data_IF_180971363743
#
_entry.id   IF_180971363743
#
_cell.length_a   1.000
_cell.length_b   1.000
_cell.length_c   1.000
_cell.angle_alpha   90.00
_cell.angle_beta   90.00
_cell.angle_gamma   90.00
#
_symmetry.space_group_name_H-M   'P 1'
#
loop_
_entity.id
_entity.type
_entity.pdbx_description
1 polymer ?
#
# COMPACT_ATOMS: atom_id res chain seq x y z
N UNK A 1 -9.23 -1.24 -27.61
CA UNK A 1 -8.09 -1.25 -26.71
C UNK A 1 -7.66 -1.99 -25.64
N UNK A 2 -6.79 -2.78 -25.68
CA UNK A 2 -6.37 -3.61 -24.14
C UNK A 2 -5.82 -2.78 -23.12
N UNK A 3 -6.28 -2.13 -22.18
CA UNK A 3 -5.69 -1.67 -21.07
C UNK A 3 -4.98 -2.21 -19.91
N UNK A 4 -4.00 -3.39 -20.33
CA UNK A 4 -4.15 -4.11 -18.94
C UNK A 4 -3.48 -3.51 -18.13
N UNK A 5 -3.39 -4.37 -17.00
CA UNK A 5 -2.42 -3.57 -15.91
C UNK A 5 -1.24 -4.91 -15.48
N UNK A 6 -0.56 -5.18 -14.11
CA UNK A 6 0.27 -6.04 -14.25
C UNK A 6 0.00 -7.25 -12.80
N UNK A 7 -1.04 -7.94 -13.65
CA UNK A 7 -1.76 -8.34 -13.30
C UNK A 7 -0.59 -9.92 -12.46
N UNK A 8 -0.03 -10.47 -13.12
CA UNK A 8 1.24 -11.22 -12.57
C UNK A 8 2.07 -10.77 -11.31
N UNK A 9 2.35 -9.19 -11.03
CA UNK A 9 2.28 -8.64 -9.73
C UNK A 9 1.57 -9.27 -8.68
N UNK A 10 0.06 -8.88 -9.11
CA UNK A 10 -0.73 -8.85 -8.16
C UNK A 10 -1.04 -10.68 -8.11
N UNK A 11 -0.81 -11.77 -9.15
CA UNK A 11 -0.94 -13.11 -8.84
C UNK A 11 0.09 -13.63 -7.57
N UNK A 12 1.39 -13.27 -7.44
CA UNK A 12 2.06 -13.63 -6.80
C UNK A 12 2.19 -13.50 -5.61
N UNK A 13 1.42 -12.26 -4.68
CA UNK A 13 1.25 -11.24 -3.68
C UNK A 13 -0.34 -11.25 -3.33
N UNK A 14 -1.06 -11.89 -4.11
CA UNK A 14 -2.29 -12.32 -4.25
C UNK A 14 -2.77 -12.87 -2.81
N UNK A 15 -2.01 -13.98 -1.75
CA UNK A 15 -2.69 -14.38 -0.83
C UNK A 15 -2.02 -13.47 0.35
N UNK A 16 -0.93 -12.63 0.01
CA UNK A 16 -0.33 -12.03 0.96
C UNK A 16 -1.69 -10.97 1.38
N UNK A 17 -1.92 -10.68 0.01
CA UNK A 17 -3.09 -9.09 0.43
C UNK A 17 -4.28 -9.97 0.80
N UNK A 18 -4.78 -11.56 0.53
CA UNK A 18 -6.43 -11.65 1.01
C UNK A 18 -6.02 -12.15 2.20
N UNK A 19 -4.90 -12.56 2.97
CA UNK A 19 -4.51 -13.06 4.38
C UNK A 19 -4.33 -11.68 5.23
N UNK A 20 -4.09 -10.30 4.66
CA UNK A 20 -3.69 -9.28 5.25
C UNK A 20 -5.07 -8.44 5.34
N UNK A 21 -6.33 -8.33 4.37
CA UNK A 21 -7.70 -8.23 4.42
C UNK A 21 -8.34 -8.65 5.41
N UNK A 22 -8.26 -10.27 5.53
CA UNK A 22 -9.47 -10.84 6.04
C UNK A 22 -8.78 -11.04 7.45
N UNK A 23 -7.61 -11.27 8.18
CA UNK A 23 -7.00 -11.85 9.67
C UNK A 23 -6.40 -10.66 9.97
N UNK A 24 -5.60 -9.37 9.51
CA UNK A 24 -4.45 -8.55 9.77
C UNK A 24 -4.87 -6.99 10.24
N UNK A 25 -5.61 -6.59 8.90
CA UNK A 25 -5.81 -5.29 8.66
C UNK A 25 -6.72 -4.70 9.31
N UNK A 26 -6.68 -3.71 10.41
CA UNK A 26 -7.85 -3.16 11.21
C UNK A 26 -8.45 -2.08 10.11
N UNK A 27 -9.52 -2.01 9.80
CA UNK A 27 -10.08 -0.86 9.47
C UNK A 27 -10.48 0.31 10.80
N UNK A 28 -11.04 0.91 10.32
CA UNK A 28 -11.18 2.54 11.26
C UNK A 28 -12.43 1.82 11.82
N UNK A 29 -12.76 2.24 13.32
CA UNK A 29 -14.13 1.72 14.24
C UNK A 29 -13.61 3.08 15.14
N UNK A 30 -14.84 2.39 16.04
CA UNK A 30 -15.10 3.46 17.27
C UNK A 30 -13.42 3.33 18.21
N UNK A 31 -12.90 2.45 18.36
CA UNK A 31 -12.34 1.69 19.22
C UNK A 31 -10.64 1.72 18.71
N UNK A 32 -11.28 1.85 17.14
CA UNK A 32 -9.57 1.68 16.53
C UNK A 32 -9.52 2.69 15.29
N UNK A 33 -8.43 3.49 15.25
CA UNK A 33 -8.07 4.50 14.21
C UNK A 33 -8.19 4.15 13.05
N UNK A 34 -8.00 2.60 12.57
CA UNK A 34 -7.61 2.18 11.15
C UNK A 34 -5.77 1.88 10.86
N UNK A 35 -5.73 0.51 10.56
CA UNK A 35 -4.61 0.54 9.81
C UNK A 35 -4.30 1.35 8.63
N UNK A 36 -2.72 1.85 8.57
CA UNK A 36 -2.37 2.05 6.90
C UNK A 36 -1.52 1.39 6.38
N UNK A 37 -1.89 1.38 5.38
CA UNK A 37 -1.47 0.47 3.75
C UNK A 37 -1.05 0.90 3.20
N UNK A 38 0.22 0.68 3.03
CA UNK A 38 1.69 1.06 1.27
C UNK A 38 1.55 -0.16 0.53
N UNK A 39 0.38 -0.15 -0.55
CA UNK A 39 0.18 -0.92 -1.19
C UNK A 39 1.09 -1.23 -2.22
N UNK A 40 1.86 -2.42 -2.66
CA UNK A 40 2.78 -2.33 -3.72
C UNK A 40 1.84 -1.67 -4.90
N UNK A 41 2.67 -0.76 -5.69
CA UNK A 41 2.10 -0.25 -6.64
C UNK A 41 1.09 -0.76 -8.02
N UNK A 42 2.00 -1.66 -8.55
CA UNK A 42 1.86 -2.28 -9.58
C UNK A 42 0.55 -3.53 -9.06
N UNK A 43 0.77 -3.72 -8.21
CA UNK A 43 -0.54 -4.62 -7.66
C UNK A 43 -2.26 -4.01 -7.44
N UNK A 44 -2.61 -2.61 -7.65
CA UNK A 44 -3.34 -2.46 -7.19
C UNK A 44 -4.57 -2.35 -8.12
N UNK A 45 -4.58 -2.89 -9.51
CA UNK A 45 -6.07 -3.99 -10.24
C UNK A 45 -6.32 -5.19 -9.29
N UNK A 46 -5.60 -6.09 -8.34
CA UNK A 46 -6.09 -6.85 -7.51
C UNK A 46 -6.94 -5.85 -6.52
N UNK A 47 -5.77 -5.08 -5.98
CA UNK A 47 -7.10 -4.15 -4.39
C UNK A 47 -8.19 -3.73 -5.49
N UNK A 48 -8.21 -2.85 -6.86
CA UNK A 48 -9.37 -2.58 -7.36
C UNK A 48 -10.65 -4.10 -7.78
N UNK A 49 -10.17 -4.83 -7.93
CA UNK A 49 -11.01 -5.74 -8.24
C UNK A 49 -11.58 -6.83 -6.60
N UNK A 50 -10.17 -6.56 -6.02
CA UNK A 50 -11.48 -7.51 -4.12
C UNK A 50 -12.42 -6.05 -4.08
N UNK A 51 -12.04 -4.74 -4.39
CA UNK A 51 -12.72 -3.46 -3.68
C UNK A 51 -14.25 -3.64 -4.73
N UNK A 52 -14.13 -4.48 -5.97
CA UNK A 52 -15.56 -4.08 -6.73
C UNK A 52 -16.35 -5.37 -6.30
N UNK A 53 -15.84 -6.53 -5.87
CA UNK A 53 -16.92 -7.37 -4.81
C UNK A 53 -17.29 -7.54 -3.90
N UNK A 54 -16.70 -6.23 -3.09
CA UNK A 54 -16.91 -5.64 -1.85
C UNK A 54 -18.05 -4.45 -1.94
N UNK A 55 -18.50 -4.52 -3.35
CA UNK A 55 -19.40 -3.50 -4.00
C UNK A 55 -18.79 -1.75 -3.73
N UNK A 56 -18.19 -1.73 -3.34
CA UNK A 56 -17.12 -0.36 -2.98
C UNK A 56 -16.78 0.29 -4.48
N UNK A 57 -16.74 -0.05 -5.80
CA UNK A 57 -16.08 0.10 -6.61
C UNK A 57 -17.31 -0.67 -7.78
N UNK A 58 -18.00 0.34 -8.54
CA UNK A 58 -18.73 -0.11 -9.72
C UNK A 58 -17.86 -0.57 -11.07
N UNK A 59 -18.44 -1.23 -11.98
CA UNK A 59 -18.22 -2.11 -13.06
C UNK A 59 -17.63 -0.77 -14.00
N UNK A 60 -18.56 0.06 -13.80
CA UNK A 60 -18.09 1.34 -15.38
C UNK A 60 -16.71 2.01 -14.61
N UNK A 61 -16.28 2.10 -13.06
CA UNK A 61 -15.17 2.38 -13.05
C UNK A 61 -14.45 1.57 -13.12
N UNK A 62 -14.16 -0.09 -13.36
CA UNK A 62 -13.64 -1.20 -14.00
C UNK A 62 -12.84 -1.20 -15.19
N UNK A 63 -14.19 -0.90 -16.18
CA UNK A 63 -14.11 -0.47 -17.67
C UNK A 63 -13.17 0.46 -17.81
N UNK A 64 -13.69 1.39 -16.84
CA UNK A 64 -12.54 3.17 -17.02
C UNK A 64 -11.16 3.08 -16.28
N UNK A 65 -10.48 1.74 -16.17
CA UNK A 65 -9.29 1.63 -15.73
C UNK A 65 -8.45 2.07 -16.59
N UNK A 66 -7.19 2.92 -16.37
CA UNK A 66 -6.56 3.74 -16.32
C UNK A 66 -6.55 5.05 -17.65
N UNK A 67 -7.80 5.29 -17.58
CA UNK A 67 -8.24 6.17 -18.15
C UNK A 67 -8.29 7.60 -17.42
N UNK A 68 -7.37 7.93 -16.64
CA UNK A 68 -7.31 9.15 -15.49
C UNK A 68 -7.25 10.86 -16.33
N UNK A 69 -6.84 10.50 -17.67
CA UNK A 69 -6.79 11.76 -18.71
C UNK A 69 -8.83 12.77 -19.21
N UNK A 70 -8.76 11.52 -19.02
CA UNK A 70 -10.47 11.81 -19.34
C UNK A 70 -11.40 12.14 -17.96
N UNK A 71 -10.74 12.17 -16.37
CA UNK A 71 -10.94 12.11 -15.14
C UNK A 71 -11.98 11.08 -14.80
N UNK A 72 -12.34 10.05 -15.68
CA UNK A 72 -12.80 8.89 -14.84
C UNK A 72 -12.61 7.69 -14.64
N UNK A 73 -13.11 7.03 -13.97
CA UNK A 73 -12.63 5.88 -13.67
C UNK A 73 -11.75 5.63 -12.44
N UNK A 74 -10.56 4.52 -12.92
CA UNK A 74 -9.58 3.95 -11.89
C UNK A 74 -8.41 4.77 -12.35
N UNK A 75 -7.59 5.01 -11.39
CA UNK A 75 -6.11 5.47 -12.04
C UNK A 75 -5.27 4.52 -11.94
N UNK A 76 -3.98 4.45 -12.72
CA UNK A 76 -3.52 3.24 -13.37
C UNK A 76 -2.68 2.52 -11.70
N UNK A 77 -2.51 3.21 -10.56
CA UNK A 77 -1.16 3.46 -9.51
C UNK A 77 -1.94 3.97 -8.65
N UNK A 78 -1.88 3.67 -7.13
CA UNK A 78 -2.46 4.46 -6.16
C UNK A 78 -2.23 5.78 -5.81
N UNK A 79 -3.13 6.49 -6.43
CA UNK A 79 -2.95 8.18 -6.46
C UNK A 79 -4.03 8.55 -5.90
N UNK A 80 -3.46 9.27 -4.31
CA UNK A 80 -4.57 9.94 -3.53
C UNK A 80 -5.49 11.32 -4.14
N UNK A 81 -4.88 12.11 -5.43
CA UNK A 81 -5.54 13.00 -5.58
C UNK A 81 -5.95 12.80 -6.94
N UNK A 82 -6.24 11.69 -7.59
CA UNK A 82 -6.91 11.24 -8.21
C UNK A 82 -8.21 10.38 -7.69
N UNK A 83 -8.16 9.90 -6.70
CA UNK A 83 -8.99 8.90 -6.40
C UNK A 83 -8.86 8.85 -4.64
N UNK A 84 -9.12 10.62 -4.10
CA UNK A 84 -9.24 11.08 -2.50
C UNK A 84 -9.48 10.14 -1.66
N UNK A 85 -10.86 9.41 -1.76
CA UNK A 85 -11.92 8.52 -1.16
C UNK A 85 -11.36 7.27 -1.48
N UNK A 86 -10.21 6.50 -2.06
CA UNK A 86 -9.76 5.59 -2.03
C UNK A 86 -8.83 5.31 -1.53
N UNK A 87 -7.86 6.10 -1.84
CA UNK A 87 -6.08 6.02 -2.05
C UNK A 87 -5.50 6.64 -0.86
N UNK A 88 -5.39 6.59 0.41
CA UNK A 88 -4.62 7.49 1.45
C UNK A 88 -2.90 7.59 0.75
N UNK A 89 -2.13 6.77 -0.03
CA UNK A 89 -0.73 6.80 -0.08
C UNK A 89 -0.65 7.09 -1.65
N UNK A 90 0.35 7.41 -2.20
CA UNK A 90 1.15 6.79 -3.87
C UNK A 90 1.90 6.25 -3.23
N UNK A 91 2.07 4.90 -4.46
CA UNK A 91 3.29 3.95 -4.21
C UNK A 91 3.84 3.11 -4.83
N UNK A 92 3.85 3.87 -6.24
CA UNK A 92 4.23 3.43 -7.15
C UNK A 92 5.50 3.62 -6.93
N UNK A 93 6.52 4.77 -7.01
CA UNK A 93 8.06 4.49 -7.22
C UNK A 93 8.79 3.50 -6.13
N UNK A 94 9.45 2.41 -7.08
CA UNK A 94 9.93 1.47 -6.50
C UNK A 94 11.03 2.53 -5.45
N UNK A 95 11.40 1.45 -3.76
CA UNK A 95 12.00 2.16 -3.08
C UNK A 95 11.49 3.36 -1.97
N UNK A 96 10.15 4.08 -2.97
CA UNK A 96 9.72 4.94 -2.27
C UNK A 96 8.92 4.79 -0.77
N UNK A 97 8.25 3.78 -1.27
CA UNK A 97 6.57 3.23 -0.81
C UNK A 97 7.28 2.57 1.57
N UNK A 98 8.30 2.22 1.38
CA UNK A 98 8.87 1.81 2.23
C UNK A 98 9.35 2.86 3.08
N UNK A 99 10.14 4.22 2.37
CA UNK A 99 10.80 5.45 2.88
C UNK A 99 9.36 5.77 3.49
N UNK A 100 8.61 5.83 2.70
CA UNK A 100 7.51 7.08 3.19
C UNK A 100 6.66 6.00 4.46
N UNK A 101 6.61 4.75 4.04
CA UNK A 101 6.17 4.02 5.38
C UNK A 101 6.90 4.48 6.85
N UNK A 102 8.11 3.93 7.16
CA UNK A 102 9.15 4.78 7.76
C UNK A 102 8.54 6.04 8.45
N UNK A 103 8.27 7.23 7.44
CA UNK A 103 7.87 8.53 8.23
C UNK A 103 6.41 8.99 8.43
N UNK A 104 6.06 7.90 8.18
CA UNK A 104 4.47 7.88 8.55
C UNK A 104 4.18 6.86 10.04
N UNK A 105 4.82 6.15 9.85
CA UNK A 105 4.94 5.35 11.57
C UNK A 105 5.58 6.16 12.75
N UNK A 106 6.78 6.87 11.98
CA UNK A 106 7.58 7.76 13.13
C UNK A 106 6.31 9.07 12.97
N UNK A 107 5.41 9.36 12.61
CA UNK A 107 4.50 11.04 12.95
C UNK A 107 3.54 10.22 13.59
N UNK A 108 2.97 9.13 13.16
CA UNK A 108 2.05 8.78 14.25
C UNK A 108 2.84 8.45 15.96
N UNK A 109 4.01 7.83 15.81
CA UNK A 109 4.92 7.83 17.44
C UNK A 109 4.62 9.70 17.96
N UNK A 110 4.99 10.08 16.97
CA UNK A 110 5.08 11.64 17.05
C UNK A 110 3.73 12.24 18.02
N UNK A 111 2.81 11.83 17.05
CA UNK A 111 1.32 12.24 17.36
C UNK A 111 0.92 11.60 19.19
N UNK A 112 1.49 10.33 19.23
CA UNK A 112 0.81 9.29 20.75
C UNK A 112 1.87 10.42 21.54
N UNK A 113 3.26 10.47 21.34
CA UNK A 113 3.91 10.86 22.44
C UNK A 113 3.24 12.18 23.03
N UNK A 114 2.80 13.21 21.80
CA UNK A 114 2.32 14.65 21.78
C UNK A 114 1.20 14.25 22.58
N UNK A 115 0.38 13.67 22.76
CA UNK A 115 -1.44 13.47 23.40
C UNK A 115 -1.91 14.02 22.30
N UNK A 116 -1.02 14.27 20.96
CA UNK A 116 -2.46 14.25 20.31
C UNK A 116 -3.35 13.78 18.97
N UNK A 117 -3.15 12.59 19.41
CA UNK A 117 -3.61 11.64 18.76
C UNK A 117 -3.53 10.04 19.22
N UNK A 118 -4.33 9.50 19.41
CA UNK A 118 -4.05 7.66 19.81
C UNK A 118 -3.81 7.04 19.07
N UNK A 119 -2.47 6.44 18.66
CA UNK A 119 -2.00 5.64 17.56
C UNK A 119 -1.35 4.34 17.84
N UNK A 120 -1.67 4.25 19.82
CA UNK A 120 -0.99 3.21 19.99
C UNK A 120 -1.39 1.56 19.58
N UNK A 121 -2.52 1.67 18.90
CA UNK A 121 -3.32 -0.05 18.48
C UNK A 121 -3.04 0.36 16.85
N UNK A 122 -2.52 0.65 16.50
CA UNK A 122 -2.63 1.16 14.66
C UNK A 122 -1.17 0.82 14.10
N UNK A 123 -1.22 0.23 13.56
CA UNK A 123 -0.04 0.01 12.03
C UNK A 123 0.09 0.34 11.02
N UNK A 124 1.48 0.25 10.62
CA UNK A 124 1.46 0.34 9.71
C UNK A 124 2.19 -0.79 8.48
N UNK A 125 1.51 -0.92 7.33
CA UNK A 125 2.23 -2.04 6.73
C UNK A 125 2.68 -1.59 5.23
N UNK A 126 3.79 -1.72 4.88
CA UNK A 126 4.06 -2.02 3.73
C UNK A 126 4.57 -2.98 3.01
N UNK A 127 4.01 -2.90 1.86
CA UNK A 127 4.76 -4.27 1.16
C UNK A 127 4.97 -3.67 0.02
N UNK A 128 6.06 -4.74 -0.23
CA UNK A 128 7.08 -4.53 -1.50
C UNK A 128 7.84 -6.01 -2.02
N UNK A 129 8.37 -5.79 -3.31
CA UNK A 129 8.92 -6.80 -4.08
C UNK A 129 10.49 -6.76 -3.34
N UNK A 130 10.96 -8.15 -3.67
CA UNK A 130 12.07 -8.36 -3.37
C UNK A 130 13.16 -7.67 -4.25
N UNK A 131 13.15 -7.54 -5.47
CA UNK A 131 13.57 -6.57 -6.53
C UNK A 131 13.98 -5.14 -6.10
N UNK A 132 12.65 -4.34 -5.25
CA UNK A 132 12.57 -3.46 -4.72
C UNK A 132 13.51 -3.14 -3.53
N UNK A 133 13.62 -4.27 -2.76
CA UNK A 133 14.94 -4.19 -1.22
C UNK A 133 15.95 -3.66 -2.07
N UNK A 134 16.63 -4.28 -3.27
CA UNK A 134 17.70 -3.61 -3.44
C UNK A 134 17.84 -1.99 -3.98
N UNK A 135 16.68 -1.36 -3.92
CA UNK A 135 16.72 0.39 -3.75
C UNK A 135 17.53 1.05 -2.59
N UNK A 136 18.24 1.95 -3.17
CA UNK A 136 19.17 2.57 -1.93
C UNK A 136 18.12 2.67 -1.19
N UNK A 137 17.28 3.39 -1.00
CA UNK A 137 15.96 3.69 -0.87
C UNK A 137 15.55 2.71 0.62
N UNK A 138 15.02 1.57 -0.03
CA UNK A 138 14.34 0.47 0.65
C UNK A 138 15.50 0.53 2.16
N UNK A 139 16.61 -0.29 1.03
CA UNK A 139 17.80 -0.29 2.07
C UNK A 139 17.92 0.25 3.63
N UNK A 140 18.27 2.00 3.29
CA UNK A 140 17.82 2.74 4.39
C UNK A 140 17.02 3.02 4.63
N UNK A 141 15.67 2.91 4.48
CA UNK A 141 14.69 2.88 5.26
C UNK A 141 14.30 1.53 6.26
N UNK A 142 14.85 0.72 5.91
CA UNK A 142 14.89 -0.58 6.80
C UNK A 142 15.84 -0.26 8.15
N UNK A 143 16.52 -0.05 7.96
CA UNK A 143 17.97 0.37 9.02
C UNK A 143 17.44 1.88 9.82
N UNK A 144 16.57 2.61 9.06
CA UNK A 144 16.09 3.64 10.12
C UNK A 144 15.24 3.42 10.84
N UNK A 145 14.19 2.00 10.61
CA UNK A 145 13.14 2.29 10.70
C UNK A 145 13.41 1.14 12.60
N UNK A 146 14.37 0.31 12.11
CA UNK A 146 15.02 -0.25 13.14
C UNK A 146 15.69 0.41 14.27
N UNK A 147 16.48 1.30 13.97
CA UNK A 147 17.48 2.46 14.71
C UNK A 147 16.08 2.92 15.43
N UNK A 148 14.86 3.40 15.43
CA UNK A 148 14.15 4.05 15.97
C UNK A 148 12.97 3.61 16.56
N UNK A 149 12.89 2.04 16.49
CA UNK A 149 12.61 0.84 17.61
C UNK A 149 10.72 1.06 16.94
N UNK A 150 10.76 1.36 15.52
CA UNK A 150 9.42 1.61 15.38
C UNK A 150 8.50 -0.04 14.77
N UNK A 151 8.30 -0.06 16.73
CA UNK A 151 7.58 -1.07 16.45
C UNK A 151 5.62 -1.24 15.36
N UNK A 152 5.16 -0.68 15.10
CA UNK A 152 4.25 0.12 14.67
C UNK A 152 4.46 0.33 13.29
N UNK A 153 5.53 -0.85 12.86
CA UNK A 153 5.95 -0.58 11.41
C UNK A 153 6.07 -2.04 10.97
N UNK A 154 5.52 -2.74 9.72
CA UNK A 154 5.57 -4.01 9.17
C UNK A 154 6.28 -3.97 7.83
N UNK A 155 7.23 -4.40 7.40
CA UNK A 155 7.41 -4.49 6.26
C UNK A 155 6.87 -6.09 5.96
N UNK A 156 6.17 -6.18 4.06
CA UNK A 156 6.07 -7.44 4.03
C UNK A 156 6.85 -7.78 2.45
N UNK A 157 7.07 -8.88 2.69
CA UNK A 157 8.26 -8.88 1.18
C UNK A 157 7.68 -9.93 0.48
N UNK A 158 7.11 -9.66 -0.91
CA UNK A 158 7.10 -10.42 -1.62
C UNK A 158 8.15 -11.12 -2.04
N UNK A 159 8.97 -12.14 -2.06
CA UNK A 159 10.16 -12.63 -2.17
C UNK A 159 9.52 -13.61 -3.32
N UNK A 160 9.21 -13.43 -4.88
CA UNK A 160 9.36 -14.25 -5.92
C UNK A 160 10.33 -14.34 -6.58
N UNK A 161 11.39 -14.12 -6.34
CA UNK A 161 12.60 -14.16 -7.63
C UNK A 161 12.61 -13.55 -8.63
N UNK A 162 11.92 -12.16 -8.68
CA UNK A 162 11.48 -11.92 -10.12
C UNK A 162 12.33 -10.46 -9.81
N UNK A 163 13.48 -10.21 -10.85
CA UNK A 163 14.18 -9.14 -10.47
C UNK A 163 14.37 -8.29 -12.28
N UNK A 164 14.41 -7.33 -12.69
CA UNK A 164 14.60 -6.81 -13.85
C UNK A 164 15.80 -6.93 -14.13
N UNK A 165 16.54 -7.33 -13.86
CA UNK A 165 18.33 -7.18 -14.10
C UNK A 165 18.59 -8.69 -13.85
N UNK A 166 17.95 -9.98 -13.69
CA UNK A 166 18.44 -11.48 -13.86
C UNK A 166 18.57 -11.73 -12.63
#
# INVERSE_FOLDING_TARGET
>A
TELGGHIASFASSATLFDVGFNHFFHARSEDHGGDLVFFQGHSAPGVYARAYLEGRLSKDQLLNFRQEVDGKGLSSYPHPWLMPDFWQFPSVSMGLGPLMAIYQARFMRYLEHRSLVDTSNRKVWAFMGDGEMDEPESLGAISLGSRENLDNLIFVVNCNLQRLDG
#
